data_IF_603282390229
#
_entry.id   IF_603282390229
#
_cell.length_a   1.000
_cell.length_b   1.000
_cell.length_c   1.000
_cell.angle_alpha   90.00
_cell.angle_beta   90.00
_cell.angle_gamma   90.00
#
_symmetry.space_group_name_H-M   'P 1'
#
loop_
_entity.id
_entity.type
_entity.pdbx_description
1 polymer ?
#
# COMPACT_ATOMS: atom_id res chain seq x y z
N UNK A 1 53.92 22.39 39.23
CA UNK A 1 52.74 23.09 39.07
C UNK A 1 52.51 22.67 37.58
N UNK A 2 51.05 21.88 37.33
CA UNK A 2 50.28 22.03 36.10
C UNK A 2 48.98 22.64 36.26
N UNK A 3 49.67 23.85 35.41
CA UNK A 3 48.21 24.46 34.91
C UNK A 3 46.91 23.86 34.42
N UNK A 4 45.77 23.48 35.05
CA UNK A 4 44.81 22.97 34.26
C UNK A 4 44.00 23.95 33.60
N UNK A 5 44.71 23.44 32.36
CA UNK A 5 44.11 24.49 31.09
C UNK A 5 42.64 23.89 31.10
N UNK A 6 41.84 25.14 31.76
CA UNK A 6 40.98 24.96 31.09
C UNK A 6 40.16 25.43 29.70
N UNK A 7 40.42 24.48 29.08
CA UNK A 7 40.00 24.53 27.61
C UNK A 7 38.50 24.80 27.14
N UNK A 8 37.99 25.87 27.42
CA UNK A 8 36.82 26.22 27.21
C UNK A 8 36.23 26.04 25.56
N UNK A 9 34.89 25.52 25.35
CA UNK A 9 34.64 24.97 24.22
C UNK A 9 34.37 26.63 23.27
N UNK A 10 35.12 26.57 21.74
CA UNK A 10 34.81 28.04 21.04
C UNK A 10 33.84 27.90 20.93
N UNK A 11 33.48 28.97 20.32
CA UNK A 11 31.93 29.25 19.78
C UNK A 11 31.77 28.50 18.27
N UNK A 12 32.87 28.62 17.53
CA UNK A 12 32.74 27.95 16.12
C UNK A 12 32.76 26.40 16.37
N UNK A 13 33.15 25.87 17.50
CA UNK A 13 32.96 24.34 18.25
C UNK A 13 31.62 23.93 18.42
N UNK A 14 31.02 25.09 18.88
CA UNK A 14 29.77 24.56 19.36
C UNK A 14 28.67 24.95 18.11
N UNK A 15 28.74 26.19 17.35
CA UNK A 15 28.50 26.38 16.03
C UNK A 15 28.22 24.92 15.14
N UNK A 16 29.55 24.17 15.19
CA UNK A 16 29.62 22.73 14.30
C UNK A 16 28.97 21.42 14.73
N UNK A 17 29.14 22.01 16.40
CA UNK A 17 28.15 20.88 17.37
C UNK A 17 26.55 20.76 16.71
N UNK A 18 26.13 22.19 16.49
CA UNK A 18 24.68 22.08 16.29
C UNK A 18 24.44 21.74 14.84
N UNK A 19 25.26 22.01 13.94
CA UNK A 19 25.06 21.84 12.74
C UNK A 19 24.97 20.33 12.21
N UNK A 20 25.91 19.48 12.65
CA UNK A 20 25.98 18.02 12.91
C UNK A 20 24.90 17.60 13.43
N UNK A 21 23.66 18.10 14.84
CA UNK A 21 22.65 17.52 15.38
C UNK A 21 21.91 18.07 14.38
N UNK A 22 21.60 19.17 14.13
CA UNK A 22 20.61 19.74 12.69
C UNK A 22 20.43 18.24 12.00
N UNK A 23 21.22 18.43 11.20
CA UNK A 23 21.55 17.55 10.24
C UNK A 23 21.12 15.95 10.46
N UNK A 24 21.57 15.32 11.46
CA UNK A 24 21.30 13.97 12.15
C UNK A 24 19.88 13.97 12.79
N UNK A 25 19.11 15.13 13.03
CA UNK A 25 17.53 15.23 13.51
C UNK A 25 16.93 15.47 11.76
N UNK A 26 17.23 16.14 11.23
CA UNK A 26 16.90 16.23 9.89
C UNK A 26 17.10 15.03 9.24
N UNK A 27 18.05 14.14 9.17
CA UNK A 27 18.02 12.92 8.63
C UNK A 27 16.82 11.70 9.38
N UNK A 28 16.96 11.98 10.53
CA UNK A 28 16.07 11.22 11.70
C UNK A 28 14.62 11.26 11.21
N UNK A 29 14.61 12.59 10.63
CA UNK A 29 13.13 12.88 10.88
C UNK A 29 12.74 12.61 9.05
N UNK A 30 13.07 12.13 7.99
CA UNK A 30 13.38 12.03 6.63
C UNK A 30 12.86 10.15 6.81
N UNK A 31 13.58 9.84 7.44
CA UNK A 31 13.32 8.23 7.72
C UNK A 31 12.48 8.15 8.37
N UNK A 32 11.91 8.46 9.48
CA UNK A 32 10.74 8.10 9.99
C UNK A 32 9.30 8.44 9.08
N UNK A 33 9.36 9.54 8.44
CA UNK A 33 8.24 9.97 7.13
C UNK A 33 8.35 8.84 6.12
N UNK A 34 9.50 8.37 6.01
CA UNK A 34 9.52 7.30 4.84
C UNK A 34 8.58 5.75 5.28
N UNK A 35 9.11 5.60 6.39
CA UNK A 35 8.45 4.87 7.26
C UNK A 35 7.14 4.51 6.85
N UNK A 36 6.37 5.79 7.57
CA UNK A 36 4.74 6.16 7.95
C UNK A 36 4.44 5.85 6.21
N UNK A 37 4.86 6.45 5.86
CA UNK A 37 4.46 5.83 4.37
C UNK A 37 4.58 4.64 3.27
N UNK A 38 5.61 4.16 3.46
CA UNK A 38 5.56 2.54 3.34
C UNK A 38 4.58 2.01 3.69
N UNK A 39 4.27 2.56 5.42
CA UNK A 39 3.54 1.61 5.89
C UNK A 39 1.83 1.68 5.72
N UNK A 40 1.01 3.12 5.32
CA UNK A 40 -0.12 3.32 4.95
C UNK A 40 0.29 2.85 3.48
N UNK A 41 1.29 2.79 2.64
CA UNK A 41 1.08 1.64 1.41
C UNK A 41 0.55 0.13 1.88
N UNK A 42 1.78 -0.32 2.48
CA UNK A 42 1.15 -1.70 2.83
C UNK A 42 -0.23 -1.95 3.57
N UNK A 43 -0.69 -1.09 4.35
CA UNK A 43 -1.89 -1.55 4.79
C UNK A 43 -3.12 -1.21 3.59
N UNK A 44 -3.05 -0.25 2.88
CA UNK A 44 -3.13 -0.41 1.61
C UNK A 44 -3.40 -1.13 0.77
N UNK A 45 -2.89 -1.79 0.45
CA UNK A 45 -1.89 -3.03 -0.45
C UNK A 45 -3.28 -4.07 0.30
N UNK A 46 -3.10 -4.23 2.05
CA UNK A 46 -3.67 -5.37 2.49
C UNK A 46 -5.24 -5.20 2.07
N UNK A 47 -5.55 -4.55 2.48
CA UNK A 47 -7.42 -3.80 2.36
C UNK A 47 -8.17 -4.08 1.04
N UNK A 48 -7.10 -3.52 0.09
CA UNK A 48 -7.43 -3.95 -1.35
C UNK A 48 -7.28 -5.21 -1.47
N UNK A 49 -6.40 -6.12 -1.06
CA UNK A 49 -6.32 -7.65 -1.32
C UNK A 49 -7.72 -8.26 -0.73
N UNK A 50 -8.36 -8.14 0.38
CA UNK A 50 -9.36 -8.42 1.43
C UNK A 50 -10.37 -7.91 0.64
N UNK A 51 -10.76 -6.78 -0.22
CA UNK A 51 -11.48 -5.99 -1.12
C UNK A 51 -11.70 -7.34 -2.57
N UNK A 52 -10.62 -7.44 -2.91
CA UNK A 52 -10.05 -8.51 -4.36
C UNK A 52 -10.96 -9.85 -3.85
N UNK A 53 -10.35 -10.85 -2.82
CA UNK A 53 -10.74 -11.81 -2.35
C UNK A 53 -12.26 -11.77 -2.02
N UNK A 54 -12.79 -10.48 -1.16
CA UNK A 54 -14.57 -10.63 -1.25
C UNK A 54 -15.46 -10.56 -2.74
N UNK A 55 -14.37 -9.68 -3.09
CA UNK A 55 -15.29 -10.16 -4.86
C UNK A 55 -15.38 -11.46 -5.33
N UNK A 56 -14.27 -11.85 -5.77
CA UNK A 56 -14.07 -13.39 -5.95
C UNK A 56 -14.97 -14.09 -5.23
N UNK A 57 -15.09 -14.26 -3.66
CA UNK A 57 -15.81 -14.77 -3.13
C UNK A 57 -17.76 -15.07 -2.91
N UNK A 58 -17.87 -13.62 -3.55
CA UNK A 58 -19.38 -13.65 -3.98
C UNK A 58 -19.41 -13.96 -5.00
N UNK A 59 -18.66 -13.94 -6.20
CA UNK A 59 -18.70 -14.27 -7.38
C UNK A 59 -18.90 -16.60 -7.30
N UNK A 60 -18.21 -16.31 -6.68
CA UNK A 60 -18.16 -17.96 -6.31
C UNK A 60 -19.54 -18.27 -5.59
N UNK A 61 -20.34 -17.77 -4.96
CA UNK A 61 -21.70 -17.81 -4.37
C UNK A 61 -22.57 -17.73 -5.62
N UNK A 62 -22.32 -17.06 -6.11
CA UNK A 62 -23.22 -16.67 -7.53
C UNK A 62 -23.75 -17.93 -8.38
N UNK A 63 -22.69 -18.97 -7.93
CA UNK A 63 -22.55 -19.97 -8.49
C UNK A 63 -22.71 -20.74 -10.14
N UNK A 64 -23.23 -19.87 -10.92
CA UNK A 64 -23.40 -20.06 -12.34
C UNK A 64 -22.65 -18.23 -12.87
N UNK A 65 -22.02 -18.31 -13.30
CA UNK A 65 -21.03 -16.83 -13.56
C UNK A 65 -20.69 -16.84 -15.27
N UNK A 66 -21.18 -16.24 -15.90
CA UNK A 66 -21.00 -15.86 -17.72
C UNK A 66 -19.31 -15.14 -17.24
N UNK A 67 -18.79 -15.24 -18.73
CA UNK A 67 -17.65 -14.56 -19.30
C UNK A 67 -18.29 -12.99 -18.86
N UNK A 68 -18.19 -12.47 -18.18
CA UNK A 68 -18.42 -10.89 -18.53
C UNK A 68 -17.07 -9.87 -17.88
N UNK A 69 -17.80 -8.60 -17.64
CA UNK A 69 -17.15 -7.69 -16.91
C UNK A 69 -17.90 -7.02 -15.69
N UNK A 70 -17.77 -7.17 -14.69
CA UNK A 70 -18.42 -6.27 -13.70
C UNK A 70 -17.64 -5.80 -12.77
N UNK A 71 -18.28 -5.02 -11.85
CA UNK A 71 -17.76 -3.78 -11.25
C UNK A 71 -18.64 -3.45 -10.05
N UNK A 72 -18.04 -3.14 -8.90
CA UNK A 72 -18.45 -2.38 -7.75
C UNK A 72 -17.77 -1.81 -6.49
N UNK A 73 -18.30 -1.58 -5.47
CA UNK A 73 -17.33 -0.57 -4.49
C UNK A 73 -17.69 -1.41 -2.83
N UNK A 74 -16.76 -1.28 -2.58
CA UNK A 74 -16.70 -2.37 -1.09
C UNK A 74 -16.60 -1.43 -0.08
N UNK A 75 -16.60 -1.19 1.41
CA UNK A 75 -16.13 -0.70 2.29
C UNK A 75 -15.10 -0.73 3.04
N UNK A 76 -14.40 -0.89 3.11
CA UNK A 76 -13.13 -1.47 3.84
C UNK A 76 -12.47 -0.94 5.05
N UNK A 77 -11.71 -1.03 5.87
CA UNK A 77 -11.40 -0.13 6.73
C UNK A 77 -11.41 1.43 7.02
N UNK A 78 -12.88 1.33 6.94
CA UNK A 78 -13.35 3.06 6.90
C UNK A 78 -13.11 3.67 5.76
N UNK A 79 -12.95 3.33 4.52
CA UNK A 79 -12.55 3.37 2.79
C UNK A 79 -13.20 2.61 2.79
N UNK A 80 -14.10 3.45 1.04
CA UNK A 80 -14.69 3.34 -0.09
C UNK A 80 -13.72 2.48 -0.85
N UNK A 81 -14.01 1.08 -1.26
CA UNK A 81 -13.07 0.73 -2.05
C UNK A 81 -13.54 0.55 -3.86
N UNK A 82 -13.37 0.69 -5.12
CA UNK A 82 -13.81 0.02 -6.33
C UNK A 82 -13.13 -0.83 -6.90
N UNK A 83 -13.57 -1.88 -7.34
CA UNK A 83 -13.45 -3.12 -8.22
C UNK A 83 -13.71 -3.48 -9.64
N UNK A 84 -13.18 -3.57 -10.25
CA UNK A 84 -13.11 -4.20 -12.07
C UNK A 84 -12.74 -6.03 -11.87
N UNK A 85 -13.59 -6.74 -12.19
CA UNK A 85 -13.83 -8.19 -12.13
C UNK A 85 -13.51 -8.68 -13.77
N UNK A 86 -12.76 -8.75 -14.51
CA UNK A 86 -12.88 -9.26 -15.45
C UNK A 86 -12.66 -11.19 -15.79
N UNK A 87 -13.92 -11.69 -15.87
CA UNK A 87 -14.33 -13.10 -15.80
C UNK A 87 -14.05 -13.66 -17.43
N UNK A 88 -12.99 -14.32 -17.72
CA UNK A 88 -12.97 -14.88 -18.54
C UNK A 88 -12.87 -16.44 -18.66
N UNK A 89 -12.97 -17.12 -19.84
CA UNK A 89 -12.54 -18.83 -19.46
C UNK A 89 -11.35 -18.77 -19.44
N UNK A 90 -10.53 -19.58 -18.73
CA UNK A 90 -8.76 -19.94 -18.35
C UNK A 90 -8.55 -20.81 -20.09
N UNK A 91 -7.33 -20.74 -20.19
CA UNK A 91 -7.54 -21.89 -21.47
C UNK A 91 -6.74 -23.26 -20.83
N UNK A 92 -7.12 -23.94 -21.63
CA UNK A 92 -6.80 -25.29 -20.93
C UNK A 92 -7.81 -25.98 -19.86
N UNK A 93 -8.78 -25.50 -19.15
CA UNK A 93 -9.24 -25.97 -17.69
C UNK A 93 -10.56 -25.30 -18.17
N UNK A 94 -10.88 -26.17 -17.80
CA UNK A 94 -12.98 -26.47 -17.66
C UNK A 94 -13.22 -25.33 -16.49
N UNK A 95 -12.63 -24.09 -16.32
CA UNK A 95 -12.62 -23.32 -15.20
C UNK A 95 -12.84 -21.94 -15.71
N UNK A 96 -13.40 -20.92 -15.21
CA UNK A 96 -13.45 -19.08 -15.67
C UNK A 96 -12.15 -18.46 -14.80
N UNK A 97 -11.30 -17.77 -15.18
CA UNK A 97 -10.30 -16.98 -15.01
C UNK A 97 -11.05 -16.03 -14.20
N UNK A 98 -10.96 -14.62 -12.97
CA UNK A 98 -11.52 -13.54 -12.80
C UNK A 98 -9.90 -12.74 -12.61
N UNK A 99 -10.15 -11.82 -12.90
CA UNK A 99 -8.60 -10.74 -12.84
C UNK A 99 -9.48 -10.08 -12.31
N UNK A 100 -9.24 -9.19 -10.75
CA UNK A 100 -9.72 -8.08 -10.27
C UNK A 100 -8.85 -7.08 -9.83
N UNK A 101 -8.98 -5.78 -10.33
CA UNK A 101 -8.69 -4.76 -10.59
C UNK A 101 -9.21 -3.85 -9.14
N UNK A 102 -8.66 -3.56 -8.27
CA UNK A 102 -9.15 -2.81 -7.15
C UNK A 102 -8.27 -1.53 -6.73
N UNK A 103 -9.42 -0.43 -6.78
CA UNK A 103 -8.89 1.13 -6.88
C UNK A 103 -9.36 2.07 -5.73
N UNK A 104 -8.27 2.82 -5.17
CA UNK A 104 -8.69 3.12 -4.03
C UNK A 104 -9.31 4.92 -4.34
N UNK A 105 -10.17 5.45 -5.36
CA UNK A 105 -11.39 6.68 -5.46
C UNK A 105 -11.91 5.62 -6.86
N UNK A 106 -12.58 6.65 -6.99
CA UNK A 106 -14.49 6.37 -8.18
C UNK A 106 -13.52 6.51 -9.75
N UNK A 107 -12.71 7.78 -9.60
CA UNK A 107 -12.40 7.65 -11.17
C UNK A 107 -11.54 6.30 -11.86
N UNK A 108 -11.01 5.59 -11.05
CA UNK A 108 -10.16 4.46 -11.53
C UNK A 108 -8.87 4.28 -12.20
N UNK A 109 -8.45 5.44 -12.21
CA UNK A 109 -7.30 5.99 -12.75
C UNK A 109 -5.86 4.61 -12.56
N UNK A 110 -5.89 3.99 -11.70
CA UNK A 110 -4.15 3.64 -11.25
C UNK A 110 -4.94 2.53 -10.19
N UNK A 111 -4.93 1.31 -10.31
CA UNK A 111 -5.13 -0.24 -9.62
C UNK A 111 -3.77 0.07 -8.29
N UNK A 112 -4.90 -0.36 -7.38
CA UNK A 112 -3.61 -0.39 -5.63
C UNK A 112 -3.13 -1.95 -6.06
N UNK A 113 -4.02 -2.65 -6.76
CA UNK A 113 -3.80 -4.16 -6.81
C UNK A 113 -4.63 -4.78 -7.85
N UNK A 114 -3.93 -5.79 -8.11
CA UNK A 114 -4.61 -6.90 -9.35
C UNK A 114 -4.00 -7.54 -8.61
N UNK A 115 -5.56 -9.20 -8.63
CA UNK A 115 -5.54 -10.11 -8.25
C UNK A 115 -6.01 -11.38 -8.92
N UNK A 116 -5.62 -12.51 -9.06
CA UNK A 116 -6.41 -13.35 -9.78
C UNK A 116 -7.40 -14.46 -9.19
N UNK A 117 -7.80 -14.82 -9.59
CA UNK A 117 -8.84 -16.13 -8.33
C UNK A 117 -9.44 -16.89 -10.11
N UNK A 118 -9.80 -17.45 -9.38
CA UNK A 118 -10.99 -19.12 -10.65
C UNK A 118 -12.01 -19.08 -10.21
N UNK A 119 -13.04 -19.95 -10.50
CA UNK A 119 -14.52 -20.09 -10.41
C UNK A 119 -14.46 -21.19 -11.37
N UNK A 120 -15.34 -22.51 -10.82
CA UNK A 120 -16.20 -23.04 -11.22
C UNK A 120 -16.96 -23.43 -12.03
N UNK A 121 -16.59 -23.90 -13.46
CA UNK A 121 -17.66 -24.15 -14.79
C UNK A 121 -18.67 -23.30 -14.38
#
# INVERSE_FOLDING_TARGET
MQCARNAGFTLLEVLVALLVVAIAVAALGRVGAQALDAQAESEARTLALWVADNAIAELRLEGSVAADRRAGSSRMGDRDWYWEALIQPAPGADMLRVDVLVYADALRDSPVISHTGFLPP
#
